data_IF_344355791089
#
_entry.id   IF_344355791089
#
_cell.length_a   1.000
_cell.length_b   1.000
_cell.length_c   1.000
_cell.angle_alpha   90.00
_cell.angle_beta   90.00
_cell.angle_gamma   90.00
#
_symmetry.space_group_name_H-M   'P 1'
#
loop_
_entity.id
_entity.type
_entity.pdbx_description
1 polymer ?
#
# COMPACT_ATOMS: atom_id res chain seq x y z
N UNK A 1 14.49 10.09 -8.45
CA UNK A 1 12.90 10.57 -8.80
C UNK A 1 12.34 9.55 -8.97
N UNK A 2 11.36 9.37 -8.53
CA UNK A 2 10.08 8.57 -8.75
C UNK A 2 9.39 8.78 -10.07
N UNK A 3 10.04 8.29 -11.04
CA UNK A 3 9.42 8.03 -12.55
C UNK A 3 9.18 7.28 -12.79
N UNK A 4 7.24 7.10 -12.91
CA UNK A 4 6.94 6.36 -13.59
C UNK A 4 5.24 5.61 -13.31
N UNK A 5 4.83 5.81 -11.86
CA UNK A 5 3.60 5.77 -11.52
C UNK A 5 2.83 6.69 -10.22
N UNK A 6 1.47 7.66 -10.79
CA UNK A 6 1.22 7.80 -9.93
C UNK A 6 0.63 7.06 -8.80
N UNK A 7 0.34 5.57 -8.82
CA UNK A 7 -0.14 4.66 -7.74
C UNK A 7 0.99 4.82 -7.12
N UNK A 8 2.23 4.64 -7.28
CA UNK A 8 3.67 4.12 -5.91
C UNK A 8 3.85 5.54 -5.08
N UNK A 9 2.95 6.77 -5.77
CA UNK A 9 3.21 8.02 -5.17
C UNK A 9 1.92 8.17 -4.26
N UNK A 10 0.61 7.72 -4.27
CA UNK A 10 -0.44 7.25 -4.12
C UNK A 10 -0.15 6.23 -2.71
N UNK A 11 0.06 5.29 -3.21
CA UNK A 11 0.81 3.85 -2.32
C UNK A 11 1.13 4.36 -0.59
N UNK A 12 2.42 5.21 -1.29
CA UNK A 12 3.31 5.77 -0.19
C UNK A 12 2.81 6.74 0.47
N UNK A 13 1.57 7.68 0.04
CA UNK A 13 0.91 8.61 1.15
C UNK A 13 0.21 8.46 1.82
N UNK A 14 -0.46 6.98 1.41
CA UNK A 14 -1.33 5.91 1.80
C UNK A 14 -1.51 5.27 3.11
N UNK A 15 0.13 4.50 3.06
CA UNK A 15 0.52 4.18 3.83
C UNK A 15 0.80 4.72 4.90
N UNK A 16 1.79 5.91 4.82
CA UNK A 16 2.01 6.77 5.73
C UNK A 16 1.10 7.02 6.51
N UNK A 17 0.12 7.71 6.12
CA UNK A 17 -1.19 8.27 6.76
C UNK A 17 -1.75 7.16 7.19
N UNK A 18 -2.24 5.31 6.84
CA UNK A 18 -2.84 4.75 7.05
C UNK A 18 -2.61 3.58 8.28
N UNK A 19 -0.95 3.41 8.31
CA UNK A 19 0.19 2.46 9.59
C UNK A 19 -0.02 3.48 10.27
N UNK A 20 -0.11 4.52 10.60
CA UNK A 20 0.45 5.64 11.43
C UNK A 20 -0.88 5.91 12.45
N UNK A 21 -2.17 5.38 11.60
CA UNK A 21 -3.30 5.57 12.59
C UNK A 21 -3.74 4.19 12.68
N UNK A 22 -3.21 3.14 12.89
CA UNK A 22 -3.28 1.64 13.46
C UNK A 22 -2.61 1.85 14.69
N UNK A 23 -3.58 1.95 15.58
CA UNK A 23 -3.70 1.85 17.28
C UNK A 23 -3.68 -0.10 17.48
N UNK A 24 -2.81 -0.15 17.93
CA UNK A 24 -2.94 -2.12 18.60
C UNK A 24 -2.64 -2.39 17.47
N UNK A 25 -3.70 -3.46 16.50
CA UNK A 25 -3.92 -4.71 16.03
C UNK A 25 -3.20 -4.56 14.86
N UNK A 26 -2.74 -5.56 13.93
CA UNK A 26 -2.54 -5.68 12.63
C UNK A 26 -4.55 -5.45 11.63
N UNK A 27 -4.07 -5.10 10.52
CA UNK A 27 -5.45 -4.64 9.67
C UNK A 27 -4.97 -5.07 8.49
N UNK A 28 -5.99 -6.16 8.35
CA UNK A 28 -5.68 -6.86 6.97
C UNK A 28 -6.68 -6.44 6.38
N UNK A 29 -6.21 -5.96 5.12
CA UNK A 29 -6.73 -5.02 3.55
C UNK A 29 -7.30 -5.73 2.01
N UNK A 30 -8.55 -6.13 2.06
CA UNK A 30 -8.60 -7.19 1.12
C UNK A 30 -7.99 -6.57 -0.35
N UNK A 31 -7.56 -7.50 -1.69
CA UNK A 31 -7.43 -6.92 -2.24
C UNK A 31 -8.54 -6.17 -3.18
N UNK A 32 -9.80 -6.32 -2.88
CA UNK A 32 -11.14 -6.02 -3.23
C UNK A 32 -10.97 -4.63 -3.14
N UNK A 33 -10.95 -4.13 -1.91
CA UNK A 33 -10.87 -2.61 -0.96
C UNK A 33 -9.56 -2.07 -1.92
N UNK A 34 -8.71 -2.09 -1.92
CA UNK A 34 -7.13 -1.53 -2.24
C UNK A 34 -8.05 -1.58 -3.64
N UNK A 35 -8.13 -2.01 -4.89
CA UNK A 35 -8.68 -1.55 -5.67
C UNK A 35 -9.63 -0.56 -5.92
N UNK A 36 -10.77 -0.58 -5.15
CA UNK A 36 -11.95 0.58 -4.91
C UNK A 36 -11.10 1.33 -4.25
N UNK A 37 -9.96 1.87 -3.88
CA UNK A 37 -9.49 2.84 -3.70
C UNK A 37 -8.42 3.30 -4.31
N UNK A 38 -7.93 2.55 -5.81
CA UNK A 38 -6.82 2.58 -6.21
C UNK A 38 -7.37 2.89 -7.93
N UNK A 39 -7.64 2.02 -8.08
CA UNK A 39 -7.64 1.29 -9.01
C UNK A 39 -9.92 0.99 -9.59
N UNK A 40 -10.17 2.14 -9.60
CA UNK A 40 -11.81 2.04 -10.13
C UNK A 40 -12.14 1.68 -11.87
N UNK A 41 -10.88 2.13 -12.44
CA UNK A 41 -10.87 1.79 -13.93
C UNK A 41 -10.69 0.49 -14.20
N UNK A 42 -9.92 -0.11 -13.14
CA UNK A 42 -10.13 -1.52 -13.42
C UNK A 42 -11.55 -2.54 -12.66
N UNK A 43 -12.33 -2.97 -13.88
CA UNK A 43 -13.78 -3.57 -14.14
C UNK A 43 -13.71 -4.63 -14.55
N UNK A 44 -13.79 -5.90 -14.09
CA UNK A 44 -14.24 -7.12 -14.07
C UNK A 44 -13.66 -8.45 -13.38
N UNK A 45 -14.04 -9.76 -13.70
CA UNK A 45 -13.12 -10.83 -13.39
C UNK A 45 -12.13 -11.02 -13.18
N UNK A 46 -11.40 -10.06 -14.03
CA UNK A 46 -9.65 -10.34 -13.81
C UNK A 46 -9.30 -9.18 -13.02
N UNK A 47 -9.89 -7.86 -12.81
CA UNK A 47 -9.17 -6.78 -12.16
C UNK A 47 -8.61 -7.10 -11.10
N UNK A 48 -8.50 -8.03 -10.10
CA UNK A 48 -7.66 -7.93 -8.97
C UNK A 48 -6.33 -8.58 -9.17
N UNK A 49 -6.50 -9.56 -10.20
CA UNK A 49 -4.96 -9.95 -10.94
C UNK A 49 -4.32 -8.75 -11.95
N UNK A 50 -4.91 -8.32 -12.45
CA UNK A 50 -4.34 -7.03 -13.59
C UNK A 50 -3.69 -5.73 -12.46
N UNK A 51 -4.09 -5.49 -11.34
CA UNK A 51 -4.04 -4.44 -9.82
C UNK A 51 -2.99 -5.43 -9.25
N UNK A 52 -3.14 -6.59 -9.36
CA UNK A 52 -1.72 -7.22 -8.72
C UNK A 52 -0.52 -7.44 -8.75
N UNK A 53 -1.18 -7.20 -10.32
CA UNK A 53 0.74 -6.73 -11.23
C UNK A 53 1.09 -5.60 -11.38
N UNK A 54 0.07 -4.62 -11.34
CA UNK A 54 0.73 -3.23 -11.36
C UNK A 54 1.08 -2.76 -9.88
N UNK A 55 0.52 -2.83 -8.85
CA UNK A 55 0.26 -2.58 -7.30
C UNK A 55 1.47 -3.49 -6.69
N UNK A 56 2.28 -4.83 -7.25
CA UNK A 56 3.39 -5.14 -6.26
C UNK A 56 4.64 -4.27 -6.70
N UNK A 57 4.84 -4.18 -8.18
CA UNK A 57 6.49 -3.54 -8.29
C UNK A 57 6.22 -1.74 -7.92
N UNK A 58 4.84 -1.24 -7.85
CA UNK A 58 4.63 0.15 -6.72
C UNK A 58 4.80 -0.61 -5.67
N UNK A 59 4.44 -0.86 -4.83
CA UNK A 59 4.28 -0.91 -3.45
C UNK A 59 6.16 -1.46 -3.33
N UNK A 60 6.67 -2.43 -3.96
CA UNK A 60 8.15 -2.66 -3.96
C UNK A 60 8.89 -1.48 -3.67
N UNK A 61 9.08 -0.30 -4.99
CA UNK A 61 9.29 0.70 -4.72
C UNK A 61 9.35 1.56 -3.47
N UNK A 62 7.71 1.52 -3.08
CA UNK A 62 7.47 2.38 -2.18
C UNK A 62 8.26 1.89 -0.65
N UNK A 63 8.53 0.32 -0.80
CA UNK A 63 9.38 -0.29 0.25
C UNK A 63 9.98 -0.06 0.17
N UNK A 64 10.65 0.20 -0.73
CA UNK A 64 12.22 0.70 -0.61
C UNK A 64 12.33 2.16 -0.14
N UNK A 65 11.51 3.06 -0.37
CA UNK A 65 11.67 4.51 0.21
C UNK A 65 11.14 4.83 1.69
N UNK A 66 10.42 3.81 1.94
CA UNK A 66 10.07 3.69 3.25
C UNK A 66 9.98 2.24 3.92
N UNK A 67 11.27 2.18 4.40
CA UNK A 67 11.68 0.70 4.96
C UNK A 67 10.90 0.54 6.44
N UNK A 68 10.50 1.88 6.78
CA UNK A 68 9.28 1.31 8.00
C UNK A 68 8.44 0.74 7.96
N UNK A 69 7.62 0.87 6.76
CA UNK A 69 6.52 0.23 6.86
C UNK A 69 6.24 -1.40 6.58
N UNK A 70 6.01 -1.32 7.60
CA UNK A 70 5.54 -3.37 8.12
C UNK A 70 4.51 -3.98 7.18
N UNK A 71 4.40 -3.91 6.21
CA UNK A 71 3.23 -4.75 5.50
C UNK A 71 3.48 -6.14 4.80
N UNK A 72 2.87 -7.35 4.96
CA UNK A 72 2.84 -8.48 4.35
C UNK A 72 1.52 -8.74 3.97
N UNK A 73 2.08 -9.86 2.53
CA UNK A 73 1.16 -9.98 1.89
C UNK A 73 0.77 -11.38 2.16
N UNK A 74 -0.47 -12.06 1.95
CA UNK A 74 -1.63 -12.77 2.47
C UNK A 74 -2.44 -13.38 1.73
N UNK A 75 -2.95 -14.27 1.97
CA UNK A 75 -3.69 -15.12 0.81
C UNK A 75 -4.82 -14.25 0.04
N UNK A 76 -5.70 -13.09 1.04
CA UNK A 76 -6.46 -12.69 0.15
C UNK A 76 -6.33 -10.85 0.10
N UNK A 77 -5.16 -10.23 0.77
CA UNK A 77 -4.88 -9.02 0.17
C UNK A 77 -3.38 -8.62 1.44
N UNK A 78 -3.47 -7.81 1.79
CA UNK A 78 -2.24 -6.99 2.45
C UNK A 78 -2.33 -7.13 4.05
N UNK A 79 -1.50 -7.35 5.08
CA UNK A 79 -1.92 -7.28 6.07
C UNK A 79 -0.69 -6.10 6.79
N UNK A 80 -1.50 -4.74 7.41
CA UNK A 80 -0.62 -3.42 7.41
C UNK A 80 -0.18 -3.56 9.47
N UNK A 81 0.70 -3.34 9.86
CA UNK A 81 1.32 -3.51 10.97
C UNK A 81 1.07 -1.98 11.25
N UNK A 82 0.97 -1.49 12.76
CA UNK A 82 1.23 -0.30 12.77
C UNK A 82 2.99 -0.15 12.82
N UNK A 83 2.76 0.74 12.41
CA UNK A 83 4.09 1.66 11.59
C UNK A 83 4.61 3.14 12.11
N UNK A 84 5.54 3.36 12.67
CA UNK A 84 6.14 4.71 12.76
C UNK A 84 6.06 5.44 11.32
N UNK A 85 5.19 6.93 11.41
CA UNK A 85 5.79 7.66 10.10
C UNK A 85 7.05 7.68 9.31
N UNK A 86 7.08 7.98 8.38
CA UNK A 86 8.67 7.89 7.50
C UNK A 86 9.63 8.96 7.25
N UNK A 87 8.68 9.84 8.31
CA UNK A 87 9.52 11.19 8.43
C UNK A 87 9.98 11.04 9.99
N UNK A 88 10.87 11.09 10.76
CA UNK A 88 10.93 11.14 11.83
C UNK A 88 10.86 12.67 11.98
N UNK A 89 10.14 13.10 12.97
CA UNK A 89 9.70 14.82 13.63
C UNK A 89 11.64 14.73 13.70
N UNK A 90 11.52 16.12 12.90
CA UNK A 90 12.96 16.72 13.06
C UNK A 90 13.16 17.26 14.31
N UNK A 91 14.03 17.44 14.89
CA UNK A 91 14.49 18.17 16.26
C UNK A 91 15.16 19.17 16.20
#
# INVERSE_FOLDING_TARGET
MLKGSALALDIYAWLAHRLHRIEGRPVILYWMKLREQFAQEYSGKNADKDFKRAFMPALKQVLSVYPAAKVEQVKGGLLLYCSPPPIPYKS
#
